data_IF_110407659752
#
_entry.id   IF_110407659752
#
_cell.length_a   1.000
_cell.length_b   1.000
_cell.length_c   1.000
_cell.angle_alpha   90.00
_cell.angle_beta   90.00
_cell.angle_gamma   90.00
#
_symmetry.space_group_name_H-M   'P 1'
#
loop_
_entity.id
_entity.type
_entity.pdbx_description
1 polymer ?
#
# COMPACT_ATOMS: atom_id res chain seq x y z
N UNK A 1 47.55 2.65 51.08
CA UNK A 1 47.34 1.85 49.61
C UNK A 1 45.29 1.65 49.24
N UNK A 2 44.97 2.69 49.57
CA UNK A 2 43.60 2.40 49.17
C UNK A 2 42.43 3.67 49.08
N UNK A 3 43.34 4.53 47.86
CA UNK A 3 42.75 5.46 46.70
C UNK A 3 42.78 5.33 45.62
N UNK A 4 43.61 4.35 45.06
CA UNK A 4 43.59 3.74 43.99
C UNK A 4 42.35 2.85 43.64
N UNK A 5 41.91 1.95 44.42
CA UNK A 5 41.02 0.93 43.73
C UNK A 5 39.58 1.44 44.42
N UNK A 6 39.32 3.48 44.41
CA UNK A 6 38.06 3.41 44.49
C UNK A 6 38.12 4.19 42.88
N UNK A 7 39.22 4.92 42.04
CA UNK A 7 38.57 4.87 40.96
C UNK A 7 38.66 4.19 39.82
N UNK A 8 38.90 2.89 40.33
CA UNK A 8 38.88 1.71 39.00
C UNK A 8 37.76 1.59 38.98
N UNK A 9 37.06 1.85 40.16
CA UNK A 9 35.46 1.12 39.86
C UNK A 9 34.63 2.17 39.58
N UNK A 10 34.71 3.21 39.61
CA UNK A 10 33.78 4.30 39.18
C UNK A 10 34.08 4.63 37.40
N UNK A 11 35.24 3.99 36.83
CA UNK A 11 35.41 3.58 35.57
C UNK A 11 34.71 2.79 34.56
N UNK A 12 34.22 1.95 35.35
CA UNK A 12 33.08 1.04 34.65
C UNK A 12 31.58 1.01 35.02
N UNK A 13 31.10 2.21 35.75
CA UNK A 13 29.68 2.82 35.79
C UNK A 13 28.89 3.74 35.38
N UNK A 14 29.93 4.25 33.99
CA UNK A 14 30.13 5.09 32.75
C UNK A 14 29.84 4.38 31.31
N UNK A 15 29.56 3.38 31.42
CA UNK A 15 29.66 2.69 30.04
C UNK A 15 28.37 2.11 29.69
N UNK A 16 27.70 2.37 30.45
CA UNK A 16 26.44 1.23 30.58
C UNK A 16 24.93 2.58 30.83
N UNK A 17 24.88 3.37 29.65
CA UNK A 17 23.44 4.50 29.50
C UNK A 17 23.71 3.99 28.32
N UNK A 18 22.80 3.21 28.11
CA UNK A 18 21.54 3.00 26.99
C UNK A 18 21.34 3.65 26.01
N UNK A 19 21.94 3.03 24.79
CA UNK A 19 20.96 3.34 23.48
C UNK A 19 19.91 3.09 23.58
N UNK A 20 19.11 4.63 23.74
CA UNK A 20 17.53 4.45 23.27
C UNK A 20 17.87 4.91 22.14
N UNK A 21 17.46 3.72 21.36
CA UNK A 21 17.14 3.70 19.74
C UNK A 21 15.71 4.07 19.98
N UNK A 22 15.52 5.54 19.40
CA UNK A 22 14.48 6.08 19.42
C UNK A 22 13.77 5.23 18.18
N UNK A 23 13.10 4.32 18.40
CA UNK A 23 12.45 4.00 17.45
C UNK A 23 11.31 4.78 17.11
N UNK A 24 11.66 5.63 15.61
CA UNK A 24 10.47 6.74 15.25
C UNK A 24 9.95 5.73 14.28
N UNK A 25 8.76 5.40 15.18
CA UNK A 25 7.44 4.77 14.75
C UNK A 25 7.29 5.89 13.79
N UNK A 26 7.48 5.73 12.56
CA UNK A 26 7.09 6.28 10.89
C UNK A 26 5.34 5.71 10.91
N UNK A 27 4.35 6.72 11.13
CA UNK A 27 3.10 6.69 10.71
C UNK A 27 3.08 5.60 9.80
N UNK A 28 3.07 4.32 9.81
CA UNK A 28 3.60 3.55 7.78
C UNK A 28 2.22 3.99 7.89
N UNK A 29 2.28 4.48 6.18
CA UNK A 29 0.89 4.22 5.51
C UNK A 29 0.02 3.22 5.55
N UNK A 30 -0.75 2.51 5.46
CA UNK A 30 -1.43 1.53 5.14
C UNK A 30 -1.38 1.19 3.42
N UNK A 31 -1.47 -0.13 3.16
CA UNK A 31 -1.19 -0.45 1.93
C UNK A 31 -2.13 -0.10 1.12
N UNK A 32 -2.05 0.32 -0.81
CA UNK A 32 -3.00 0.44 -1.36
C UNK A 32 -2.85 2.34 -0.95
N UNK A 33 -2.23 2.59 -0.27
CA UNK A 33 -3.13 4.20 -0.26
C UNK A 33 -4.13 4.95 0.91
N UNK A 34 -4.08 3.63 1.90
CA UNK A 34 -5.31 3.70 3.03
C UNK A 34 -6.53 3.83 1.90
N UNK A 35 -6.57 2.90 0.93
CA UNK A 35 -7.90 2.39 0.62
C UNK A 35 -8.19 1.05 1.20
N UNK A 36 -9.40 0.96 1.16
CA UNK A 36 -9.99 -0.32 1.83
C UNK A 36 -9.63 -1.35 0.77
N UNK A 37 -8.64 -2.31 1.63
CA UNK A 37 -8.68 -3.61 0.62
C UNK A 37 -9.44 -4.34 0.31
N UNK A 38 -10.04 -5.09 1.03
CA UNK A 38 -11.57 -5.71 0.31
C UNK A 38 -12.59 -4.75 -0.64
N UNK A 39 -12.41 -3.29 -0.34
CA UNK A 39 -13.12 -2.90 -1.16
C UNK A 39 -12.61 -2.78 -2.84
N UNK A 40 -11.17 -2.79 -2.99
CA UNK A 40 -10.80 -2.41 -3.62
C UNK A 40 -10.27 -4.00 -4.36
N UNK A 41 -10.80 -5.60 -3.86
CA UNK A 41 -10.82 -6.49 -4.29
C UNK A 41 -12.04 -6.57 -5.13
N UNK A 42 -12.89 -5.46 -5.01
CA UNK A 42 -14.31 -5.99 -5.91
C UNK A 42 -14.52 -4.13 -6.38
N UNK A 43 -13.86 -3.80 -6.78
CA UNK A 43 -13.77 -2.83 -7.83
C UNK A 43 -13.96 -1.64 -7.35
N UNK A 44 -14.25 -0.79 -5.45
CA UNK A 44 -14.41 -0.18 -5.29
C UNK A 44 -13.06 0.99 -4.45
N UNK A 45 -13.27 2.06 -4.86
CA UNK A 45 -12.18 2.96 -4.45
C UNK A 45 -12.17 3.96 -3.33
N UNK A 46 -12.33 3.07 -1.67
CA UNK A 46 -12.62 3.54 -0.66
C UNK A 46 -11.64 4.37 -0.13
N UNK A 47 -11.18 4.97 -0.26
CA UNK A 47 -10.37 6.03 1.21
C UNK A 47 -10.85 5.89 2.25
N UNK A 48 -9.61 5.57 3.08
CA UNK A 48 -10.24 5.52 4.54
C UNK A 48 -9.01 6.04 5.61
N UNK A 49 -9.30 6.72 6.14
CA UNK A 49 -8.61 6.47 7.75
C UNK A 49 -7.25 5.90 8.20
N UNK A 50 -7.41 4.48 7.64
CA UNK A 50 -7.22 2.94 8.23
C UNK A 50 -7.27 3.42 10.06
N UNK A 51 -8.55 3.56 10.65
CA UNK A 51 -8.70 3.06 11.53
C UNK A 51 -9.04 1.47 12.19
N UNK A 52 -9.34 1.15 10.98
CA UNK A 52 -9.82 -0.08 10.86
C UNK A 52 -8.73 -1.07 10.32
N UNK A 53 -7.70 -1.92 10.68
CA UNK A 53 -6.68 -2.36 9.82
C UNK A 53 -6.47 -3.89 10.77
N UNK A 54 -5.56 -4.22 9.90
CA UNK A 54 -5.30 -5.53 9.79
C UNK A 54 -3.81 -5.63 9.31
N UNK A 55 -2.30 -6.56 10.55
CA UNK A 55 -1.22 -6.70 9.75
C UNK A 55 -0.79 -7.96 9.37
N UNK A 56 -0.96 -7.90 8.07
CA UNK A 56 -0.97 -8.98 7.29
C UNK A 56 0.48 -9.07 6.58
N UNK A 57 0.97 -10.77 7.33
CA UNK A 57 2.73 -10.70 6.48
C UNK A 57 3.40 -9.48 6.62
N UNK A 58 3.41 -8.78 7.72
CA UNK A 58 4.48 -7.76 8.22
C UNK A 58 3.86 -6.53 7.05
N UNK A 59 3.00 -6.35 6.40
CA UNK A 59 1.78 -5.01 5.41
C UNK A 59 0.53 -4.85 6.40
N UNK A 60 0.67 -3.69 6.74
CA UNK A 60 -1.06 -3.15 7.15
C UNK A 60 -1.79 -2.76 6.14
N UNK A 61 -2.95 -3.18 6.55
CA UNK A 61 -3.89 -3.16 5.31
C UNK A 61 -5.26 -2.90 6.03
N UNK A 62 -5.95 -1.56 5.23
CA UNK A 62 -7.16 -0.61 6.01
C UNK A 62 -8.33 -1.28 5.10
N UNK A 63 -9.67 -1.00 6.24
CA UNK A 63 -10.71 -1.47 5.96
C UNK A 63 -11.90 -0.39 6.41
N UNK A 64 -12.79 -0.25 5.66
CA UNK A 64 -13.90 0.78 5.42
C UNK A 64 -15.03 0.17 6.78
N UNK A 65 -14.71 -1.08 7.24
CA UNK A 65 -15.83 -1.46 7.96
C UNK A 65 -15.70 -2.65 8.64
N UNK A 66 -15.32 -3.35 9.64
CA UNK A 66 -15.27 -4.51 10.59
C UNK A 66 -15.45 -5.77 9.56
N UNK A 67 -16.65 -5.77 9.08
CA UNK A 67 -17.43 -6.86 8.05
C UNK A 67 -16.25 -6.87 7.08
N UNK A 68 -15.54 -5.95 6.36
CA UNK A 68 -14.74 -5.95 5.20
C UNK A 68 -13.36 -6.33 5.38
N UNK A 69 -12.87 -6.01 6.65
CA UNK A 69 -11.89 -6.87 7.77
C UNK A 69 -11.78 -8.05 7.82
N UNK A 70 -13.05 -8.94 7.96
CA UNK A 70 -13.68 -10.60 8.43
C UNK A 70 -13.86 -10.98 7.51
N UNK A 71 -13.87 -10.09 6.55
CA UNK A 71 -14.08 -10.89 4.99
C UNK A 71 -12.96 -11.14 4.30
N UNK A 72 -11.81 -9.93 4.55
CA UNK A 72 -10.14 -10.46 4.25
C UNK A 72 -9.74 -11.58 5.09
N UNK A 73 -9.93 -11.53 6.26
CA UNK A 73 -9.40 -12.89 6.72
C UNK A 73 -9.77 -14.21 6.81
N UNK A 74 -10.92 -14.08 5.86
CA UNK A 74 -11.01 -15.35 5.38
C UNK A 74 -10.11 -16.15 3.99
N UNK A 75 -9.61 -14.85 3.14
CA UNK A 75 -9.03 -15.33 2.35
C UNK A 75 -8.02 -14.45 2.01
N UNK A 76 -6.99 -13.63 2.53
CA UNK A 76 -6.24 -12.33 2.41
C UNK A 76 -5.71 -12.97 1.14
N UNK A 77 -4.73 -13.79 0.81
CA UNK A 77 -3.76 -13.52 -0.09
C UNK A 77 -4.48 -12.99 -1.92
N UNK A 78 -6.11 -13.65 -1.80
CA UNK A 78 -6.39 -14.18 -3.12
C UNK A 78 -7.42 -12.02 -3.13
N UNK A 79 -7.50 -11.92 -1.77
CA UNK A 79 -7.98 -10.42 -1.54
C UNK A 79 -6.81 -9.38 -2.03
N UNK A 80 -5.74 -9.71 -1.82
CA UNK A 80 -4.47 -8.58 -1.99
C UNK A 80 -4.12 -8.73 -3.11
N UNK A 81 -4.49 -9.30 -4.09
CA UNK A 81 -3.92 -10.24 -5.53
C UNK A 81 -5.21 -9.18 -6.61
N UNK A 82 -6.28 -9.53 -5.85
CA UNK A 82 -7.55 -8.79 -6.64
C UNK A 82 -7.53 -7.10 -6.47
N UNK A 83 -6.93 -6.61 -4.88
CA UNK A 83 -6.52 -4.86 -4.94
C UNK A 83 -5.53 -4.70 -5.56
N UNK A 84 -4.38 -5.91 -5.88
CA UNK A 84 -3.41 -5.26 -6.62
C UNK A 84 -3.44 -4.62 -7.79
N UNK A 85 -4.24 -5.56 -8.45
CA UNK A 85 -5.16 -5.45 -9.89
C UNK A 85 -5.49 -4.31 -10.25
N UNK A 86 -6.68 -4.22 -9.29
CA UNK A 86 -7.44 -2.64 -9.09
C UNK A 86 -6.45 -1.63 -8.88
N UNK A 87 -5.28 -1.92 -7.80
CA UNK A 87 -5.32 -0.56 -7.19
C UNK A 87 -3.44 -0.11 -8.22
N UNK A 88 -2.99 -1.01 -8.84
CA UNK A 88 -2.59 -0.24 -9.93
C UNK A 88 -2.58 1.17 -10.30
N UNK A 89 -3.68 1.55 -10.11
CA UNK A 89 -3.91 3.39 -10.26
C UNK A 89 -4.14 3.66 -8.92
N UNK A 90 -4.69 3.50 -7.57
CA UNK A 90 -4.10 3.88 -6.82
C UNK A 90 -2.94 5.06 -5.93
N UNK A 91 -1.99 4.26 -6.74
CA UNK A 91 -0.65 4.71 -6.48
C UNK A 91 -0.78 5.71 -7.45
N UNK A 92 -1.22 7.58 -7.17
CA UNK A 92 -0.95 8.20 -8.71
C UNK A 92 0.14 7.79 -9.21
N UNK A 93 -0.38 7.42 -10.63
CA UNK A 93 1.12 6.74 -11.29
C UNK A 93 2.15 6.71 -11.23
N UNK A 94 2.79 5.64 -10.90
CA UNK A 94 3.88 5.26 -11.38
C UNK A 94 4.34 3.50 -10.74
N UNK A 95 4.66 2.55 -12.20
CA UNK A 95 4.62 2.84 -13.00
C UNK A 95 3.34 3.04 -14.65
N UNK A 96 2.87 3.72 -15.41
CA UNK A 96 2.23 4.18 -16.02
C UNK A 96 2.01 2.65 -17.10
N UNK A 97 1.64 1.84 -16.79
CA UNK A 97 1.48 0.53 -17.44
C UNK A 97 -0.27 -0.44 -17.83
N UNK A 98 -1.28 0.87 -17.17
CA UNK A 98 -2.71 0.21 -17.48
C UNK A 98 -3.31 1.33 -18.15
N UNK A 99 -2.38 2.44 -18.75
CA UNK A 99 -3.34 3.41 -19.66
C UNK A 99 -3.16 3.31 -20.95
N UNK A 100 -4.30 3.25 -21.88
CA UNK A 100 -4.13 3.54 -23.13
C UNK A 100 -5.12 4.78 -23.57
N UNK A 101 -3.85 5.55 -24.34
CA UNK A 101 -4.31 6.50 -24.87
C UNK A 101 -4.99 6.53 -26.45
N UNK A 102 -6.40 7.50 -26.23
CA UNK A 102 -6.60 6.91 -27.33
C UNK A 102 -7.01 8.40 -28.06
N UNK A 103 -6.37 8.49 -29.48
CA UNK A 103 -7.25 9.79 -30.06
C UNK A 103 -7.99 9.69 -31.01
N UNK A 104 -9.29 9.89 -30.49
CA UNK A 104 -10.21 10.28 -31.74
C UNK A 104 -10.15 11.38 -32.33
N UNK A 105 -10.73 10.88 -33.91
CA UNK A 105 -10.55 12.19 -34.98
C UNK A 105 -11.87 12.12 -35.54
N UNK A 106 -13.03 13.45 -35.04
CA UNK A 106 -14.02 13.45 -35.59
C UNK A 106 -14.55 14.56 -36.01
N UNK A 107 -14.81 14.49 -37.36
CA UNK A 107 -15.20 15.80 -38.22
C UNK A 107 -14.18 16.81 -38.07
N UNK A 108 -13.09 16.14 -38.45
CA UNK A 108 -11.48 17.00 -38.36
C UNK A 108 -11.00 17.34 -36.91
N UNK A 109 -11.96 17.34 -36.01
CA UNK A 109 -11.54 17.45 -34.68
C UNK A 109 -10.87 16.53 -34.00
N UNK A 110 -9.65 16.34 -33.44
CA UNK A 110 -8.83 15.67 -32.61
C UNK A 110 -9.45 15.75 -30.78
N UNK A 111 -9.40 14.60 -30.81
CA UNK A 111 -10.07 14.19 -29.11
C UNK A 111 -9.57 13.22 -28.97
N UNK A 112 -8.15 13.78 -27.98
CA UNK A 112 -7.54 12.62 -26.92
C UNK A 112 -8.21 12.40 -25.79
N UNK A 113 -8.23 10.85 -25.47
CA UNK A 113 -9.21 10.43 -24.26
C UNK A 113 -8.29 9.09 -23.84
N UNK A 114 -7.89 9.33 -22.50
CA UNK A 114 -6.80 8.31 -21.37
C UNK A 114 -7.98 7.09 -20.96
N UNK A 115 -7.69 6.06 -21.60
CA UNK A 115 -8.63 4.95 -21.07
C UNK A 115 -7.51 4.25 -19.89
N UNK A 116 -8.02 4.15 -18.87
CA UNK A 116 -7.83 3.11 -17.61
C UNK A 116 -8.26 1.74 -17.96
N UNK A 117 -7.69 0.86 -18.01
CA UNK A 117 -7.73 -0.40 -18.44
C UNK A 117 -7.50 -1.11 -16.91
N UNK A 118 -8.54 -1.59 -16.66
CA UNK A 118 -9.08 -2.64 -15.21
C UNK A 118 -8.25 -3.95 -15.89
N UNK A 119 -7.22 -4.79 -15.53
CA UNK A 119 -6.86 -5.90 -16.23
C UNK A 119 -7.51 -6.77 -15.29
N UNK A 120 -9.29 -7.16 -15.32
CA UNK A 120 -9.83 -8.26 -14.83
C UNK A 120 -9.28 -9.46 -15.53
N UNK A 121 -9.43 -10.47 -14.85
CA UNK A 121 -8.75 -12.08 -16.03
C UNK A 121 -9.96 -12.70 -16.59
N UNK A 122 -10.14 -12.93 -17.84
CA UNK A 122 -9.18 -12.46 -18.63
C UNK A 122 -9.39 -11.59 -19.67
N UNK A 123 -8.60 -10.48 -20.00
CA UNK A 123 -9.04 -9.67 -21.02
C UNK A 123 -9.21 -10.21 -22.10
N UNK A 124 -10.51 -9.53 -22.57
CA UNK A 124 -10.49 -9.85 -24.23
C UNK A 124 -10.78 -8.94 -25.00
N UNK A 125 -9.96 -9.07 -26.33
CA UNK A 125 -9.80 -8.03 -27.22
C UNK A 125 -10.39 -8.92 -28.74
N UNK A 126 -11.01 -8.61 -29.37
CA UNK A 126 -11.61 -9.41 -30.53
C UNK A 126 -10.89 -9.17 -32.02
N UNK A 127 -11.03 -7.85 -32.28
CA UNK A 127 -10.03 -7.65 -33.45
C UNK A 127 -10.24 -5.68 -33.45
N UNK A 128 -9.04 -5.65 -34.06
CA UNK A 128 -9.42 -4.11 -34.99
C UNK A 128 -9.03 -4.48 -36.43
N UNK A 129 -10.07 -3.85 -37.16
CA UNK A 129 -9.72 -3.62 -38.89
C UNK A 129 -9.71 -1.89 -39.27
N UNK A 130 -9.38 -1.92 -40.30
CA UNK A 130 -8.77 -0.75 -41.09
C UNK A 130 -10.18 -0.21 -41.15
#
# INVERSE_FOLDING_TARGET
>A
MTVFKTISTIATLLFSTFLFSTFSFAAESGAFGDHCTYGLSRGAFNKTNCEINEIYKGQKYCFSAESSKDSFLFDPDTTIEKAKILCNSCIETSPAQSELSIDFTSNGQAINKTLDILMDEPLKFHRYHD
#
